data_IF_794029886425
#
_entry.id   IF_794029886425
#
_cell.length_a   1.000
_cell.length_b   1.000
_cell.length_c   1.000
_cell.angle_alpha   90.00
_cell.angle_beta   90.00
_cell.angle_gamma   90.00
#
_symmetry.space_group_name_H-M   'P 1'
#
loop_
_entity.id
_entity.type
_entity.pdbx_description
1 polymer ?
#
# COMPACT_ATOMS: atom_id res chain seq x y z
N UNK A 1 -21.75 -11.46 14.58
CA UNK A 1 -21.71 -10.26 13.56
C UNK A 1 -22.82 -9.60 12.87
N UNK A 2 -22.45 -8.47 12.91
CA UNK A 2 -23.26 -7.35 12.21
C UNK A 2 -23.08 -7.41 11.21
N UNK A 3 -23.85 -7.45 10.08
CA UNK A 3 -24.29 -8.14 8.87
C UNK A 3 -23.19 -7.04 7.63
N UNK A 4 -23.23 -5.41 8.44
CA UNK A 4 -22.54 -4.80 7.80
C UNK A 4 -21.17 -4.56 7.80
N UNK A 5 -20.14 -4.88 9.19
CA UNK A 5 -18.77 -5.14 9.51
C UNK A 5 -18.25 -6.37 8.66
N UNK A 6 -19.15 -7.23 8.10
CA UNK A 6 -18.69 -8.50 7.45
C UNK A 6 -18.29 -7.89 6.15
N UNK A 7 -19.41 -7.26 5.89
CA UNK A 7 -19.77 -6.90 4.53
C UNK A 7 -18.70 -5.68 3.88
N UNK A 8 -18.21 -4.53 5.09
CA UNK A 8 -17.08 -3.79 4.71
C UNK A 8 -15.82 -4.66 4.92
N UNK A 9 -15.48 -5.73 5.44
CA UNK A 9 -14.26 -5.76 6.02
C UNK A 9 -14.07 -7.37 4.78
N UNK A 10 -15.05 -7.51 3.88
CA UNK A 10 -15.05 -8.07 2.62
C UNK A 10 -14.70 -7.56 1.57
N UNK A 11 -15.41 -6.26 1.20
CA UNK A 11 -14.78 -5.20 0.41
C UNK A 11 -13.75 -4.95 0.54
N UNK A 12 -13.15 -4.58 1.38
CA UNK A 12 -11.90 -4.17 1.55
C UNK A 12 -10.81 -5.33 1.29
N UNK A 13 -11.08 -6.44 1.84
CA UNK A 13 -9.85 -7.23 1.60
C UNK A 13 -9.82 -7.67 0.13
N UNK A 14 -11.19 -7.77 -0.55
CA UNK A 14 -11.42 -7.93 -2.17
C UNK A 14 -10.61 -6.70 -2.76
N UNK A 15 -10.99 -5.72 -2.72
CA UNK A 15 -10.21 -4.63 -3.19
C UNK A 15 -8.52 -4.58 -3.44
N UNK A 16 -8.06 -5.05 -2.03
CA UNK A 16 -6.55 -5.12 -1.52
C UNK A 16 -6.21 -6.41 -2.82
N UNK A 17 -6.63 -7.42 -2.43
CA UNK A 17 -6.04 -8.38 -3.20
C UNK A 17 -6.72 -8.22 -4.71
N UNK A 18 -7.92 -7.36 -5.35
CA UNK A 18 -7.69 -6.83 -6.62
C UNK A 18 -6.40 -5.92 -6.79
N UNK A 19 -5.79 -5.34 -6.23
CA UNK A 19 -4.64 -3.96 -6.31
C UNK A 19 -3.21 -5.24 -6.36
N UNK A 20 -3.45 -5.79 -5.22
CA UNK A 20 -2.43 -6.93 -5.29
C UNK A 20 -2.21 -7.77 -6.76
N UNK A 21 -3.07 -8.18 -7.19
CA UNK A 21 -3.63 -9.01 -8.03
C UNK A 21 -2.42 -8.34 -9.62
N UNK A 22 -2.73 -6.72 -9.69
CA UNK A 22 -2.28 -6.39 -10.91
C UNK A 22 -1.25 -5.88 -10.24
N UNK A 23 -0.49 -5.83 -9.40
CA UNK A 23 1.13 -5.50 -9.15
C UNK A 23 1.63 -6.80 -9.12
N UNK A 24 1.06 -8.35 -8.85
CA UNK A 24 1.68 -9.68 -9.56
C UNK A 24 1.50 -9.39 -10.75
N UNK A 25 1.15 -8.77 -11.42
CA UNK A 25 0.67 -9.05 -13.13
C UNK A 25 1.61 -8.53 -13.46
N UNK A 26 1.79 -7.07 -12.83
CA UNK A 26 3.15 -5.89 -13.92
C UNK A 26 4.24 -6.65 -13.19
N UNK A 27 4.51 -7.37 -11.95
CA UNK A 27 5.94 -8.00 -11.64
C UNK A 27 6.44 -9.10 -12.38
N UNK A 28 5.46 -10.02 -12.76
CA UNK A 28 5.57 -11.33 -13.12
C UNK A 28 5.94 -10.76 -14.71
N UNK A 29 5.55 -9.95 -15.57
CA UNK A 29 5.76 -9.20 -16.75
C UNK A 29 7.22 -8.84 -16.81
N UNK A 30 7.68 -7.73 -15.85
CA UNK A 30 9.15 -7.51 -15.40
C UNK A 30 10.29 -8.88 -15.58
N UNK A 31 9.51 -10.14 -14.30
CA UNK A 31 10.27 -10.39 -14.33
C UNK A 31 10.31 -11.64 -15.75
N UNK A 32 9.66 -12.15 -16.14
CA UNK A 32 9.69 -12.71 -17.77
C UNK A 32 10.71 -11.68 -18.83
N UNK A 33 10.88 -10.42 -18.59
CA UNK A 33 11.56 -9.56 -19.29
C UNK A 33 13.27 -9.98 -18.96
N UNK A 34 13.32 -9.62 -17.43
CA UNK A 34 14.89 -8.99 -17.00
C UNK A 34 15.64 -10.42 -16.36
N UNK A 35 14.85 -11.50 -16.34
CA UNK A 35 15.37 -12.96 -15.86
C UNK A 35 15.94 -13.58 -17.31
N UNK A 36 16.95 -13.86 -17.18
CA UNK A 36 17.91 -14.16 -16.36
C UNK A 36 19.34 -13.16 -16.44
N UNK A 37 19.68 -12.47 -17.54
CA UNK A 37 20.80 -12.13 -17.52
C UNK A 37 20.67 -10.29 -17.40
N UNK A 38 19.86 -10.19 -16.60
CA UNK A 38 19.94 -8.42 -16.13
C UNK A 38 19.78 -8.34 -14.67
N UNK A 39 20.60 -8.91 -13.74
CA UNK A 39 21.01 -8.93 -12.55
C UNK A 39 20.74 -7.77 -11.92
N UNK A 40 20.85 -6.47 -12.57
CA UNK A 40 20.30 -4.94 -11.78
C UNK A 40 18.95 -5.02 -11.41
N UNK A 41 18.47 -5.09 -12.55
CA UNK A 41 16.46 -5.10 -12.01
C UNK A 41 15.83 -6.14 -11.45
N UNK A 42 16.42 -7.44 -11.68
CA UNK A 42 15.93 -8.83 -11.04
C UNK A 42 15.39 -8.40 -9.51
N UNK A 43 16.40 -8.14 -8.83
CA UNK A 43 16.11 -7.78 -7.50
C UNK A 43 14.66 -7.53 -6.73
N UNK A 44 14.24 -6.15 -7.62
CA UNK A 44 12.86 -5.27 -7.60
C UNK A 44 11.75 -6.68 -8.23
N UNK A 45 12.06 -7.07 -9.31
CA UNK A 45 11.04 -8.07 -9.57
C UNK A 45 10.55 -8.78 -8.84
N UNK A 46 11.30 -9.56 -8.46
CA UNK A 46 10.86 -10.95 -7.53
C UNK A 46 10.63 -10.70 -6.28
N UNK A 47 11.43 -9.60 -5.61
CA UNK A 47 10.80 -8.84 -4.40
C UNK A 47 9.14 -8.30 -4.14
N UNK A 48 8.81 -7.55 -5.67
CA UNK A 48 7.86 -7.15 -5.81
C UNK A 48 6.35 -8.34 -6.04
N UNK A 49 6.64 -9.56 -6.71
CA UNK A 49 6.06 -10.99 -6.45
C UNK A 49 6.05 -11.41 -5.42
N UNK A 50 6.88 -11.47 -4.62
CA UNK A 50 6.71 -12.13 -3.34
C UNK A 50 5.95 -11.36 -2.52
N UNK A 51 5.75 -10.00 -2.36
CA UNK A 51 4.93 -9.02 -1.10
C UNK A 51 3.68 -9.01 -1.94
N UNK A 52 3.41 -9.03 -3.04
CA UNK A 52 2.05 -9.46 -3.50
C UNK A 52 1.50 -10.98 -3.33
N UNK A 53 2.58 -11.77 -3.54
CA UNK A 53 1.67 -13.17 -3.58
C UNK A 53 1.27 -12.99 -1.85
N UNK A 54 1.98 -12.85 -1.03
CA UNK A 54 2.12 -13.07 -0.02
C UNK A 54 0.95 -12.29 0.57
N UNK A 55 0.69 -11.41 0.54
CA UNK A 55 -0.45 -9.82 0.50
C UNK A 55 -1.83 -10.99 0.29
N UNK A 56 -1.75 -11.43 -1.13
CA UNK A 56 -3.22 -12.33 -1.78
C UNK A 56 -3.33 -13.72 -1.10
N UNK A 57 -2.23 -14.20 -0.15
CA UNK A 57 -2.29 -15.64 0.19
C UNK A 57 -2.81 -15.10 1.87
N UNK A 58 -2.35 -14.02 2.32
CA UNK A 58 -2.41 -14.00 3.83
C UNK A 58 -3.76 -13.65 3.63
N UNK A 59 -4.37 -12.33 2.64
CA UNK A 59 -5.75 -11.68 2.66
C UNK A 59 -6.64 -12.94 2.95
N UNK A 60 -6.66 -14.06 2.03
CA UNK A 60 -7.58 -15.00 1.97
C UNK A 60 -7.68 -15.63 3.27
N UNK A 61 -6.80 -15.96 4.16
CA UNK A 61 -6.34 -16.61 5.36
C UNK A 61 -6.79 -15.82 6.50
N UNK A 62 -6.77 -14.42 5.77
CA UNK A 62 -7.29 -13.40 7.37
C UNK A 62 -9.07 -13.51 6.81
N UNK A 63 -9.71 -13.66 5.70
CA UNK A 63 -10.86 -13.79 4.68
C UNK A 63 -11.69 -14.97 5.62
N UNK A 64 -11.17 -15.96 5.27
CA UNK A 64 -11.57 -17.49 5.74
C UNK A 64 -11.25 -17.76 7.82
N UNK A 65 -10.33 -17.10 8.09
CA UNK A 65 -10.08 -17.45 9.55
C UNK A 65 -11.00 -16.52 10.28
N UNK A 66 -11.34 -17.13 11.45
CA UNK A 66 -12.31 -15.85 12.64
C UNK A 66 -11.29 -15.13 13.13
N UNK A 67 -10.53 -14.22 12.36
CA UNK A 67 -9.71 -13.15 12.38
C UNK A 67 -9.97 -12.27 13.96
N UNK A 68 -9.00 -12.45 14.78
CA UNK A 68 -9.06 -11.46 16.32
C UNK A 68 -7.90 -11.03 15.84
N UNK A 69 -8.39 -9.24 16.42
CA UNK A 69 -7.53 -8.13 16.72
C UNK A 69 -5.94 -8.00 16.98
N UNK A 70 -5.59 -9.44 18.18
CA UNK A 70 -4.20 -10.09 18.35
C UNK A 70 -3.44 -10.36 16.78
N UNK A 71 -4.18 -10.98 16.19
CA UNK A 71 -3.53 -11.44 14.76
C UNK A 71 -3.55 -10.72 13.77
N UNK A 72 -4.73 -9.85 13.72
CA UNK A 72 -4.86 -8.38 12.31
C UNK A 72 -3.69 -7.73 12.19
N UNK A 73 -4.03 -6.73 13.74
CA UNK A 73 -3.43 -5.98 14.19
C UNK A 73 -1.69 -6.07 13.40
N UNK A 74 -0.96 -6.65 13.74
CA UNK A 74 1.10 -6.91 13.63
C UNK A 74 0.63 -7.51 12.14
N UNK A 75 -0.49 -7.95 11.82
CA UNK A 75 -0.29 -8.55 10.54
C UNK A 75 -0.06 -7.33 9.77
N UNK A 76 -1.46 -6.79 9.62
CA UNK A 76 -1.84 -5.37 9.01
C UNK A 76 -0.48 -4.55 8.86
N UNK A 77 0.49 -4.32 9.99
CA UNK A 77 1.49 -3.51 10.38
C UNK A 77 2.66 -4.12 9.14
N UNK A 78 3.21 -5.90 9.85
CA UNK A 78 4.11 -5.89 9.08
C UNK A 78 3.78 -5.98 7.65
N UNK A 79 2.93 -5.94 6.94
CA UNK A 79 2.06 -6.38 5.38
C UNK A 79 2.35 -4.97 4.91
N UNK A 80 1.99 -4.28 5.77
CA UNK A 80 1.85 -2.38 5.46
C UNK A 80 3.10 -2.07 5.11
N UNK A 81 4.46 -2.29 6.13
CA UNK A 81 5.89 -1.79 6.16
C UNK A 81 6.49 -2.70 4.71
N UNK A 82 6.16 -4.07 4.54
CA UNK A 82 6.36 -4.18 3.22
C UNK A 82 6.34 -3.86 1.69
N UNK A 83 4.79 -2.86 1.84
CA UNK A 83 4.42 -2.47 0.51
C UNK A 83 4.66 -0.73 0.68
N UNK A 84 5.38 -0.15 1.86
CA UNK A 84 5.81 0.93 1.78
C UNK A 84 7.00 0.58 1.51
N UNK A 85 8.04 -0.66 1.42
CA UNK A 85 9.66 -0.92 1.02
C UNK A 85 9.38 -0.54 -0.25
N UNK A 86 8.17 -1.66 -0.85
CA UNK A 86 8.20 -1.57 -2.34
C UNK A 86 7.89 -0.37 -3.08
N UNK A 87 7.34 0.55 -2.60
CA UNK A 87 6.96 2.14 -3.22
C UNK A 87 7.84 2.36 -2.70
N UNK A 88 8.69 2.70 -1.97
CA UNK A 88 10.30 3.33 -1.63
C UNK A 88 11.04 2.86 -2.64
N UNK A 89 11.58 1.34 -3.33
CA UNK A 89 12.65 0.68 -4.19
C UNK A 89 11.86 0.83 -5.59
N UNK A 90 10.66 1.52 -5.68
CA UNK A 90 10.20 1.55 -7.07
C UNK A 90 10.50 2.91 -7.27
N UNK A 91 10.44 4.40 -6.03
CA UNK A 91 10.71 5.26 -6.18
C UNK A 91 12.00 5.51 -6.68
N UNK A 92 12.72 5.09 -5.57
CA UNK A 92 14.62 4.35 -6.42
C UNK A 92 14.73 4.30 -7.38
N UNK A 93 14.61 3.36 -8.35
CA UNK A 93 14.43 2.71 -9.53
C UNK A 93 13.68 3.88 -10.67
N UNK A 94 12.76 4.92 -10.25
CA UNK A 94 12.70 6.24 -11.18
C UNK A 94 13.17 7.36 -10.90
N UNK A 95 14.61 6.79 -11.55
CA UNK A 95 15.22 8.46 -11.45
C UNK A 95 14.30 9.58 -11.58
N UNK A 96 14.45 10.66 -11.46
CA UNK A 96 13.59 11.70 -11.33
C UNK A 96 13.22 12.23 -12.51
N UNK A 97 14.41 11.81 -14.16
CA UNK A 97 13.69 11.89 -14.83
C UNK A 97 12.15 11.91 -15.54
N UNK A 98 11.18 12.53 -15.91
CA UNK A 98 10.50 12.18 -16.84
C UNK A 98 10.41 10.88 -17.65
N UNK A 99 9.51 10.13 -17.94
CA UNK A 99 9.26 8.87 -18.51
C UNK A 99 8.46 9.42 -19.91
N UNK A 100 8.77 10.64 -20.54
CA UNK A 100 8.81 11.62 -21.61
C UNK A 100 9.91 11.79 -22.08
N UNK A 101 10.79 11.87 -21.46
CA UNK A 101 12.53 12.58 -21.62
C UNK A 101 13.25 11.56 -22.10
N UNK A 102 12.61 10.24 -21.85
CA UNK A 102 13.95 9.27 -22.52
C UNK A 102 14.01 8.97 -23.85
N UNK A 103 13.03 9.62 -24.68
CA UNK A 103 13.83 9.57 -26.24
C UNK A 103 13.20 8.26 -27.10
N UNK A 104 14.23 7.57 -27.43
CA UNK A 104 13.93 6.41 -28.49
C UNK A 104 14.76 5.54 -27.83
N UNK A 105 15.37 6.37 -26.64
CA UNK A 105 16.41 5.16 -25.93
C UNK A 105 15.58 3.76 -25.45
N UNK A 106 16.16 2.74 -26.07
CA UNK A 106 16.00 0.93 -26.31
C UNK A 106 17.14 0.57 -24.71
N UNK A 107 16.16 -0.29 -24.05
CA UNK A 107 17.13 -1.53 -23.33
C UNK A 107 17.22 -2.59 -23.70
N UNK A 108 18.35 -3.49 -24.23
CA UNK A 108 17.74 -4.76 -25.01
C UNK A 108 17.47 -5.46 -23.59
N UNK A 109 17.02 -6.52 -24.17
CA UNK A 109 16.35 -7.72 -23.42
C UNK A 109 16.62 -9.14 -24.31
N UNK A 110 16.08 -9.90 -23.78
CA UNK A 110 16.73 -11.30 -24.59
C UNK A 110 15.21 -11.81 -25.37
N UNK A 111 14.25 -10.98 -25.03
CA UNK A 111 13.14 -11.02 -26.42
C UNK A 111 13.82 -10.00 -27.42
N UNK A 112 14.82 -9.22 -27.26
CA UNK A 112 14.74 -8.33 -28.33
C UNK A 112 14.98 -6.71 -27.33
N UNK A 113 14.84 -5.88 -28.55
CA UNK A 113 14.94 -4.65 -27.76
C UNK A 113 13.49 -3.87 -26.95
N UNK A 114 13.19 -3.55 -26.17
CA UNK A 114 12.26 -2.73 -25.69
C UNK A 114 12.49 -0.98 -24.65
N UNK A 115 11.68 -0.41 -25.19
CA UNK A 115 11.61 0.76 -25.17
C UNK A 115 11.41 1.21 -23.25
N UNK A 116 12.54 1.96 -22.94
CA UNK A 116 12.71 2.48 -21.69
C UNK A 116 11.94 3.22 -21.07
N UNK A 117 11.33 4.13 -22.62
CA UNK A 117 9.82 4.92 -21.87
C UNK A 117 8.69 4.08 -21.18
N UNK A 118 8.48 2.44 -21.36
CA UNK A 118 7.73 1.38 -21.14
C UNK A 118 7.89 0.95 -20.06
N UNK A 119 8.82 0.86 -20.11
CA UNK A 119 9.57 0.27 -18.35
C UNK A 119 9.20 1.23 -17.16
N UNK A 120 9.74 2.90 -17.63
CA UNK A 120 9.62 3.83 -16.84
C UNK A 120 7.99 4.17 -16.34
N UNK A 121 7.15 3.63 -16.91
CA UNK A 121 5.53 4.23 -17.11
C UNK A 121 5.17 2.38 -16.44
N UNK A 122 5.57 1.40 -16.87
CA UNK A 122 5.00 0.33 -15.42
C UNK A 122 5.59 0.46 -14.24
N UNK A 123 6.98 0.80 -14.41
CA UNK A 123 7.52 1.17 -12.62
C UNK A 123 6.75 2.27 -11.74
N UNK A 124 6.36 3.03 -12.57
CA UNK A 124 5.87 4.49 -11.99
C UNK A 124 3.72 3.40 -11.48
N UNK A 125 3.51 2.93 -12.44
CA UNK A 125 2.60 2.38 -11.80
C UNK A 125 2.52 1.50 -10.69
N UNK A 126 3.85 0.72 -10.79
CA UNK A 126 3.57 -0.35 -9.36
C UNK A 126 4.23 0.72 -8.39
N UNK A 127 4.88 1.68 -8.33
CA UNK A 127 4.96 3.12 -7.33
C UNK A 127 3.37 3.10 -6.75
N UNK A 128 2.88 4.02 -7.88
CA UNK A 128 1.72 4.24 -7.55
C UNK A 128 0.15 3.41 -6.80
N UNK A 129 0.28 2.08 -7.24
CA UNK A 129 -0.25 0.80 -6.39
C UNK A 129 0.42 0.69 -4.87
N UNK A 130 1.32 0.50 -5.32
CA UNK A 130 2.05 0.03 -3.25
C UNK A 130 2.14 1.18 -2.64
N UNK A 131 1.95 2.50 -2.86
CA UNK A 131 1.54 3.59 -2.32
C UNK A 131 0.20 3.58 -1.50
N UNK A 132 -0.81 3.06 -2.87
CA UNK A 132 -1.98 2.85 -2.40
C UNK A 132 -2.81 2.01 -1.50
N UNK A 133 -2.29 0.66 -1.80
CA UNK A 133 -2.14 -0.31 -1.01
C UNK A 133 -1.57 -0.21 0.50
N UNK A 134 -0.13 0.72 0.43
CA UNK A 134 0.08 0.84 1.83
C UNK A 134 -1.10 1.77 2.99
N UNK A 135 -1.36 2.77 1.86
CA UNK A 135 -2.40 3.87 2.86
C UNK A 135 -3.17 2.93 3.38
N UNK A 136 -4.18 2.12 2.23
CA UNK A 136 -5.38 1.71 2.57
C UNK A 136 -4.80 0.15 4.23
N UNK A 137 -3.89 -0.29 3.92
CA UNK A 137 -3.21 -1.18 4.94
C UNK A 137 -3.27 0.14 6.95
N UNK A 138 -2.47 1.16 6.24
CA UNK A 138 -2.32 1.82 7.51
C UNK A 138 -3.66 2.65 8.05
N UNK A 139 -4.47 3.06 7.24
CA UNK A 139 -6.19 3.49 7.25
C UNK A 139 -6.53 2.18 7.99
N UNK A 140 -7.22 0.65 7.99
CA UNK A 140 -7.31 -0.09 8.61
C UNK A 140 -6.59 -0.85 9.76
N UNK A 141 -5.13 -0.28 9.85
CA UNK A 141 -4.56 -0.67 10.67
C UNK A 141 -4.80 0.42 12.22
N UNK A 142 -5.42 1.88 11.80
CA UNK A 142 -5.25 2.75 12.73
C UNK A 142 -7.09 2.75 12.86
N UNK A 143 -8.01 2.04 12.39
CA UNK A 143 -9.67 1.83 12.60
C UNK A 143 -9.63 0.38 13.34
N UNK A 144 -8.70 -0.63 13.08
CA UNK A 144 -8.65 -1.51 14.18
C UNK A 144 -7.76 -1.11 15.83
N UNK A 145 -7.11 -0.70 15.64
CA UNK A 145 -6.39 -0.35 17.16
C UNK A 145 -7.50 0.90 17.72
N UNK A 146 -7.56 1.93 16.75
CA UNK A 146 -9.22 2.91 17.02
C UNK A 146 -10.38 2.09 18.43
N UNK A 147 -11.25 1.17 17.34
CA UNK A 147 -11.97 0.53 17.55
C UNK A 147 -11.71 -0.66 19.13
N UNK A 148 -10.73 -1.25 18.83
CA UNK A 148 -10.28 -2.11 19.61
C UNK A 148 -10.39 -1.13 21.50
N UNK A 149 -9.69 -0.14 21.45
CA UNK A 149 -9.29 0.62 22.30
C UNK A 149 -10.68 1.12 22.77
N UNK A 150 -11.65 1.28 22.04
CA UNK A 150 -13.27 1.99 22.30
C UNK A 150 -13.72 0.75 23.00
N UNK A 151 -13.60 -0.35 22.63
CA UNK A 151 -14.10 -1.35 23.10
C UNK A 151 -13.94 -2.15 24.62
N UNK A 152 -12.31 -1.65 24.83
CA UNK A 152 -11.74 -2.21 26.44
C UNK A 152 -12.75 -1.33 26.91
N UNK A 153 -12.71 0.29 26.95
CA UNK A 153 -12.92 1.18 27.49
C UNK A 153 -14.99 0.73 28.16
N UNK A 154 -15.66 -0.26 27.20
CA UNK A 154 -16.91 -0.51 27.60
C UNK A 154 -17.00 -1.60 28.60
N UNK A 155 -15.54 -2.19 29.28
CA UNK A 155 -15.57 -3.49 30.26
C UNK A 155 -15.13 -4.66 30.08
N UNK A 156 -14.79 -4.68 28.30
CA UNK A 156 -14.29 -6.13 27.72
C UNK A 156 -12.64 -6.26 27.57
N UNK A 157 -12.53 -7.00 29.15
CA UNK A 157 -10.85 -7.38 29.09
C UNK A 157 -9.86 -8.03 27.86
N UNK A 158 -10.88 -8.99 27.62
CA UNK A 158 -10.38 -10.21 26.75
C UNK A 158 -10.48 -9.71 25.07
N UNK A 159 -10.41 -8.32 24.97
CA UNK A 159 -11.56 -8.02 23.45
C UNK A 159 -10.25 -8.39 22.58
N UNK A 160 -9.13 -8.45 23.19
CA UNK A 160 -8.01 -8.94 21.86
C UNK A 160 -7.75 -10.52 21.28
N UNK A 161 -8.48 -11.34 22.13
CA UNK A 161 -8.74 -13.15 22.01
C UNK A 161 -10.08 -13.26 21.40
N UNK A 162 -10.88 -12.19 21.58
CA UNK A 162 -12.53 -12.16 21.08
C UNK A 162 -12.64 -12.15 19.68
N UNK A 163 -13.08 -13.47 18.70
CA UNK A 163 -13.05 -13.27 16.90
C UNK A 163 -13.66 -11.56 16.82
N UNK A 164 -13.13 -10.78 15.76
CA UNK A 164 -13.51 -9.61 15.71
C UNK A 164 -15.18 -9.85 15.15
N UNK A 165 -15.88 -10.96 14.59
CA UNK A 165 -17.71 -11.20 14.38
C UNK A 165 -18.14 -11.24 15.70
N UNK A 166 -17.80 -10.67 16.75
CA UNK A 166 -18.68 -11.18 17.90
C UNK A 166 -17.83 -9.99 18.70
N UNK A 167 -17.42 -8.74 18.21
CA UNK A 167 -16.98 -7.53 18.87
C UNK A 167 -18.55 -6.44 18.35
N UNK A 168 -18.87 -6.07 19.00
CA UNK A 168 -20.03 -4.57 18.89
C UNK A 168 -19.16 -3.60 18.29
N UNK A 169 -19.30 -3.67 17.39
CA UNK A 169 -18.50 -2.47 16.37
C UNK A 169 -19.74 -1.64 15.89
N UNK A 170 -19.72 -0.22 15.66
CA UNK A 170 -20.68 0.76 15.59
C UNK A 170 -21.94 0.92 16.30
N UNK A 171 -21.51 1.21 17.50
CA UNK A 171 -22.65 1.06 18.44
C UNK A 171 -24.08 0.05 18.35
N UNK A 172 -23.76 -0.60 17.72
CA UNK A 172 -24.87 -1.27 17.32
C UNK A 172 -25.14 -2.44 19.15
N UNK A 173 -26.30 -2.54 19.48
CA UNK A 173 -26.11 -3.14 20.72
C UNK A 173 -25.63 -4.39 21.04
N UNK A 174 -24.95 -5.04 21.42
CA UNK A 174 -24.62 -6.70 21.28
C UNK A 174 -26.09 -7.28 21.81
N UNK A 175 -26.53 -8.14 20.64
CA UNK A 175 -27.66 -8.71 21.20
C UNK A 175 -29.26 -8.90 20.05
N UNK A 176 -28.70 -8.20 18.71
CA UNK A 176 -29.81 -8.20 17.88
C UNK A 176 -29.66 -8.82 16.55
N UNK A 177 -31.12 -9.33 16.33
CA UNK A 177 -32.36 -9.73 16.67
C UNK A 177 -32.02 -11.44 17.62
N UNK A 178 -31.98 -11.52 18.46
CA UNK A 178 -32.80 -12.64 19.27
C UNK A 178 -32.22 -13.55 20.61
N UNK A 179 -30.95 -13.31 20.44
CA UNK A 179 -30.39 -13.46 21.47
C UNK A 179 -29.87 -12.80 22.82
N UNK A 180 -30.68 -13.21 23.98
CA UNK A 180 -30.43 -11.68 25.30
C UNK A 180 -28.58 -12.43 26.04
N UNK A 181 -27.77 -11.57 25.17
CA UNK A 181 -25.98 -12.04 25.81
C UNK A 181 -26.41 -11.56 27.36
N UNK A 182 -27.07 -11.07 27.63
CA UNK A 182 -27.33 -10.48 29.15
C UNK A 182 -27.97 -10.99 29.80
N UNK A 183 -28.36 -12.89 29.22
CA UNK A 183 -29.09 -13.70 30.22
C UNK A 183 -28.57 -14.82 30.44
N UNK A 184 -27.43 -14.87 31.03
CA UNK A 184 -26.98 -16.46 32.29
C UNK A 184 -25.81 -16.17 32.65
N UNK A 185 -24.54 -16.19 31.01
CA UNK A 185 -23.63 -15.92 31.88
C UNK A 185 -22.30 -15.40 32.38
N UNK A 186 -22.72 -13.58 32.11
CA UNK A 186 -22.59 -12.86 32.45
C UNK A 186 -21.65 -12.85 33.98
N UNK A 187 -23.28 -13.23 34.91
CA UNK A 187 -23.18 -13.78 36.06
C UNK A 187 -22.08 -15.00 37.16
N UNK A 188 -21.42 -15.53 35.60
CA UNK A 188 -20.71 -16.91 36.21
C UNK A 188 -19.24 -15.91 36.06
N UNK A 189 -18.99 -15.07 35.40
CA UNK A 189 -17.30 -14.37 35.19
C UNK A 189 -17.23 -13.53 36.15
N UNK A 190 -18.31 -12.62 36.85
CA UNK A 190 -18.05 -12.18 37.95
C UNK A 190 -18.00 -12.98 39.41
N UNK A 191 -18.46 -14.05 39.33
CA UNK A 191 -18.40 -14.65 40.57
C UNK A 191 -16.82 -15.14 41.11
N UNK A 192 -15.93 -15.26 40.12
CA UNK A 192 -14.65 -15.61 39.79
C UNK A 192 -13.20 -14.64 40.51
N UNK A 193 -13.89 -13.41 40.54
CA UNK A 193 -12.81 -12.28 40.79
C UNK A 193 -13.72 -11.60 41.90
N UNK A 194 -14.89 -12.15 42.54
CA UNK A 194 -15.12 -11.51 43.77
C UNK A 194 -14.33 -12.25 44.70
N UNK A 195 -13.65 -11.44 45.82
CA UNK A 195 -13.53 -11.36 46.96
C UNK A 195 -13.74 -12.17 47.56
N UNK A 196 -13.21 -13.88 48.33
CA UNK A 196 -13.74 -14.72 49.26
C UNK A 196 -13.27 -13.56 50.27
N UNK A 197 -14.59 -12.83 50.54
CA UNK A 197 -14.17 -12.01 51.61
C UNK A 197 -15.43 -12.59 52.55
N UNK A 198 -14.35 -13.71 53.78
CA UNK A 198 -14.68 -15.09 54.52
C UNK A 198 -16.29 -14.50 55.11
N UNK A 199 -16.78 -15.48 54.84
CA UNK A 199 -18.08 -15.97 55.33
C UNK A 199 -18.07 -16.62 56.49
N UNK A 200 -17.75 -16.37 57.66
CA UNK A 200 -17.53 -17.07 58.54
C UNK A 200 -18.54 -18.22 58.88
N UNK A 201 -17.84 -19.53 58.45
CA UNK A 201 -18.83 -20.85 58.44
C UNK A 201 -18.95 -20.96 59.75
N UNK A 202 -19.93 -20.29 60.63
CA UNK A 202 -20.41 -20.60 62.24
C UNK A 202 -21.52 -21.93 62.04
N UNK A 203 -21.46 -22.80 62.64
CA UNK A 203 -22.33 -23.64 63.00
C UNK A 203 -23.30 -24.93 62.13
N UNK A 204 -22.61 -25.93 61.86
CA UNK A 204 -23.29 -26.69 63.11
C UNK A 204 -24.18 -28.27 62.10
N UNK A 205 -23.30 -29.07 61.98
CA UNK A 205 -24.36 -30.47 62.19
C UNK A 205 -24.70 -31.20 61.29
N UNK A 206 -24.55 -32.86 61.16
CA UNK A 206 -25.03 -33.93 60.56
C UNK A 206 -25.21 -34.12 59.22
N UNK A 207 -24.34 -34.96 59.41
CA UNK A 207 -24.78 -36.69 58.80
C UNK A 207 -25.00 -36.28 57.40
N UNK A 208 -24.37 -37.34 56.68
CA UNK A 208 -24.83 -38.80 55.64
C UNK A 208 -25.97 -39.17 55.41
N UNK A 209 -26.08 -39.42 54.29
CA UNK A 209 -27.00 -39.82 53.61
C UNK A 209 -26.78 -40.21 51.84
N UNK A 210 -26.42 -41.35 51.52
CA UNK A 210 -26.45 -42.01 50.34
C UNK A 210 -28.22 -42.36 50.01
N UNK A 211 -28.26 -42.16 48.80
CA UNK A 211 -28.73 -43.26 47.41
C UNK A 211 -30.40 -42.08 46.76
N UNK A 212 -29.77 -43.15 45.50
CA UNK A 212 -30.43 -42.79 44.26
C UNK A 212 -32.14 -43.11 44.74
N UNK A 213 -32.81 -42.72 43.49
CA UNK A 213 -34.04 -42.42 43.69
C UNK A 213 -34.95 -41.57 42.22
N UNK A 214 -35.24 -41.85 41.58
CA UNK A 214 -35.86 -41.16 40.16
C UNK A 214 -37.35 -41.26 40.86
N UNK A 215 -38.41 -40.27 40.68
CA UNK A 215 -39.51 -39.77 41.31
C UNK A 215 -39.72 -38.34 40.65
N UNK A 216 -40.91 -38.54 39.65
CA UNK A 216 -41.96 -37.32 39.28
C UNK A 216 -42.49 -36.92 40.64
N UNK A 217 -42.42 -35.62 40.41
CA UNK A 217 -43.81 -34.84 41.17
C UNK A 217 -43.80 -33.26 41.34
N UNK A 218 -44.34 -32.85 40.34
CA UNK A 218 -45.08 -31.32 40.33
C UNK A 218 -45.22 -31.24 41.59
N UNK A 219 -44.19 -29.73 42.34
CA UNK A 219 -44.82 -29.07 43.12
C UNK A 219 -45.59 -28.04 42.45
N UNK A 220 -47.09 -27.84 42.76
CA UNK A 220 -47.88 -26.49 42.77
C UNK A 220 -47.13 -25.60 43.78
N UNK A 221 -46.15 -24.86 42.96
CA UNK A 221 -46.28 -23.52 43.83
C UNK A 221 -47.13 -22.37 43.99
N UNK A 222 -47.71 -22.15 45.14
CA UNK A 222 -48.80 -21.40 45.57
C UNK A 222 -47.89 -20.06 45.58
N UNK A 223 -47.48 -19.21 45.04
CA UNK A 223 -46.76 -17.70 44.96
C UNK A 223 -47.68 -16.89 45.95
N UNK A 224 -47.23 -16.29 47.27
CA UNK A 224 -47.41 -15.58 48.15
C UNK A 224 -47.81 -14.56 47.23
N UNK A 225 -48.97 -13.33 46.51
CA UNK A 225 -48.74 -12.05 45.98
C UNK A 225 -47.36 -10.92 47.03
N UNK A 226 -46.56 -10.64 46.04
CA UNK A 226 -45.71 -9.40 46.37
C UNK A 226 -46.12 -8.58 45.79
N UNK A 227 -46.60 -7.35 46.82
CA UNK A 227 -47.05 -6.60 46.60
C UNK A 227 -46.53 -5.69 46.02
N UNK A 228 -47.58 -4.96 44.56
CA UNK A 228 -46.84 -4.51 43.38
C UNK A 228 -47.15 -3.28 43.74
N UNK A 229 -45.35 -2.61 43.85
CA UNK A 229 -45.11 -1.12 44.06
C UNK A 229 -45.24 -0.63 42.89
N UNK A 230 -46.03 0.72 42.97
CA UNK A 230 -45.77 1.18 41.47
C UNK A 230 -45.38 2.33 41.36
N UNK A 231 -44.31 1.98 40.06
CA UNK A 231 -43.51 2.29 39.35
C UNK A 231 -44.23 4.78 38.96
N UNK A 232 -42.99 5.18 39.50
CA UNK A 232 -43.96 6.73 38.83
C UNK A 232 -44.01 6.69 37.06
N UNK A 233 -44.24 7.74 36.57
CA UNK A 233 -45.03 8.09 35.66
C UNK A 233 -43.55 8.63 34.91
N UNK A 234 -43.43 7.76 33.60
CA UNK A 234 -42.53 8.13 32.77
C UNK A 234 -42.96 9.69 31.87
N UNK A 235 -42.32 10.76 31.94
CA UNK A 235 -42.75 11.83 31.46
C UNK A 235 -42.27 11.68 29.65
N UNK A 236 -43.27 11.66 28.80
CA UNK A 236 -43.31 12.25 27.41
C UNK A 236 -42.00 13.17 27.56
N UNK A 237 -41.06 12.82 26.62
CA UNK A 237 -40.35 13.63 25.88
C UNK A 237 -40.01 13.06 24.50
N UNK A 238 -41.26 12.95 23.57
CA UNK A 238 -41.04 13.22 22.07
C UNK A 238 -39.42 13.59 21.53
N UNK A 239 -39.66 12.29 20.54
CA UNK A 239 -39.92 12.58 19.22
C UNK A 239 -40.04 13.80 18.59
N UNK A 240 -38.76 14.13 18.01
CA UNK A 240 -38.77 14.99 16.77
C UNK A 240 -36.74 15.34 16.06
N UNK A 241 -36.13 14.15 15.27
CA UNK A 241 -35.70 14.72 14.19
C UNK A 241 -35.58 13.75 12.87
N UNK A 242 -36.80 13.25 12.57
CA UNK A 242 -36.40 12.87 11.04
C UNK A 242 -37.61 13.39 10.07
N UNK A 243 -36.44 14.13 9.32
CA UNK A 243 -37.00 14.83 7.84
C UNK A 243 -36.71 16.05 7.49
N UNK A 244 -35.43 15.33 6.75
CA UNK A 244 -34.63 16.43 5.99
C UNK A 244 -33.02 16.07 5.75
N UNK A 245 -32.88 14.90 4.50
CA UNK A 245 -33.19 15.15 3.29
C UNK A 245 -33.31 14.41 2.08
N UNK A 246 -34.75 13.79 1.72
CA UNK A 246 -34.87 13.12 0.71
C UNK A 246 -35.13 14.13 -0.73
N UNK A 247 -34.31 14.87 -1.21
CA UNK A 247 -34.49 15.46 -2.66
C UNK A 247 -33.41 16.48 -2.95
N UNK A 248 -32.75 15.61 -4.36
CA UNK A 248 -32.55 16.40 -5.70
C UNK A 248 -32.05 15.86 -6.62
N UNK A 249 -32.78 15.21 -7.59
CA UNK A 249 -32.57 15.46 -9.11
C UNK A 249 -31.61 14.21 -9.57
N UNK A 250 -31.59 13.30 -9.97
CA UNK A 250 -32.69 12.83 -11.26
C UNK A 250 -32.27 13.99 -12.35
N UNK A 251 -32.36 13.12 -13.48
CA UNK A 251 -31.76 13.79 -15.12
C UNK A 251 -30.37 13.74 -15.22
N UNK A 252 -29.34 13.00 -16.06
CA UNK A 252 -29.51 13.06 -17.01
C UNK A 252 -29.22 11.98 -17.98
N UNK A 253 -29.86 10.90 -19.16
CA UNK A 253 -29.45 9.97 -19.77
C UNK A 253 -28.82 10.97 -21.08
N UNK A 254 -27.95 10.53 -21.90
CA UNK A 254 -27.85 10.97 -23.42
C UNK A 254 -27.57 9.27 -23.96
N UNK A 255 -28.63 8.71 -24.79
CA UNK A 255 -28.76 8.72 -26.17
C UNK A 255 -27.98 7.79 -26.58
N UNK A 256 -27.89 6.71 -27.28
CA UNK A 256 -27.08 6.30 -28.37
C UNK A 256 -27.68 6.67 -29.68
N UNK A 257 -26.37 6.28 -30.39
CA UNK A 257 -26.67 6.59 -32.26
C UNK A 257 -26.03 5.66 -32.46
N UNK A 258 -27.19 4.95 -33.60
CA UNK A 258 -27.19 4.27 -34.36
C UNK A 258 -26.59 4.41 -36.05
N UNK A 259 -26.34 3.70 -36.95
CA UNK A 259 -25.90 4.35 -38.31
C UNK A 259 -24.62 4.91 -38.37
N UNK A 260 -23.44 4.52 -39.42
CA UNK A 260 -23.50 3.41 -40.19
C UNK A 260 -22.20 2.51 -40.22
N UNK A 261 -21.96 1.02 -40.78
CA UNK A 261 -22.42 0.49 -42.15
C UNK A 261 -21.58 1.21 -43.21
N UNK A 262 -20.22 0.17 -43.68
CA UNK A 262 -20.09 0.42 -44.70
C UNK A 262 -18.15 0.14 -44.89
N UNK A 263 -18.08 -1.06 -45.52
CA UNK A 263 -17.01 -1.98 -46.53
C UNK A 263 -15.75 -0.87 -46.48
N UNK A 264 -14.48 -1.49 -46.20
CA UNK A 264 -14.23 -2.53 -47.45
C UNK A 264 -12.80 -3.65 -47.43
N UNK A 265 -12.80 -4.85 -47.62
CA UNK A 265 -11.09 -5.31 -48.25
C UNK A 265 -10.29 -4.47 -49.10
N UNK A 266 -8.91 -4.54 -48.69
CA UNK A 266 -8.26 -5.53 -49.78
C UNK A 266 -7.20 -6.00 -49.02
N UNK A 267 -6.80 -7.20 -49.75
CA UNK A 267 -5.31 -7.90 -49.32
C UNK A 267 -4.04 -6.90 -49.93
N UNK A 268 -3.14 -7.28 -49.47
CA UNK A 268 -1.93 -6.70 -49.51
C UNK A 268 -0.53 -7.48 -49.07
N UNK A 269 -0.36 -8.66 -49.83
CA UNK A 269 0.66 -9.26 -49.81
C UNK A 269 1.46 -9.04 -50.89
N UNK A 270 2.96 -8.88 -49.84
CA UNK A 270 4.07 -8.10 -50.32
C UNK A 270 5.74 -9.50 -49.87
N UNK A 271 5.82 -9.94 -50.70
CA UNK A 271 7.15 -10.79 -50.04
C UNK A 271 8.10 -10.07 -51.07
N UNK A 272 9.20 -9.62 -50.51
CA UNK A 272 10.36 -9.13 -51.39
C UNK A 272 11.52 -9.54 -50.36
N UNK A 273 11.91 -10.80 -50.67
CA UNK A 273 13.90 -10.54 -51.26
C UNK A 273 14.89 -10.33 -50.33
N UNK A 274 15.60 -11.41 -49.90
CA UNK A 274 17.00 -11.72 -49.41
C UNK A 274 17.78 -10.84 -49.66
N UNK A 275 18.84 -9.80 -48.74
CA UNK A 275 20.30 -9.97 -49.28
C UNK A 275 20.92 -9.96 -47.94
N UNK A 276 21.79 -10.67 -47.91
CA UNK A 276 22.86 -11.00 -46.35
C UNK A 276 23.71 -9.76 -46.91
N UNK A 277 24.13 -8.56 -45.91
CA UNK A 277 25.02 -7.90 -45.45
C UNK A 277 25.87 -8.21 -44.35
N UNK A 278 26.85 -8.77 -44.35
CA UNK A 278 28.23 -9.41 -43.10
C UNK A 278 28.66 -7.88 -42.72
N UNK A 279 28.36 -6.82 -41.97
CA UNK A 279 29.17 -6.10 -41.29
C UNK A 279 29.56 -6.53 -39.86
N UNK A 280 30.93 -6.64 -40.02
CA UNK A 280 31.96 -6.73 -38.72
C UNK A 280 32.06 -5.08 -39.08
N UNK A 281 31.32 -3.97 -37.72
CA UNK A 281 32.76 -3.69 -36.49
C UNK A 281 32.16 -2.59 -35.40
N UNK A 282 32.74 -2.52 -34.38
CA UNK A 282 32.46 -1.92 -33.30
C UNK A 282 31.78 -1.69 -32.80
N UNK A 283 31.29 -2.00 -31.20
CA UNK A 283 30.46 -1.83 -30.25
C UNK A 283 30.67 -0.41 -29.82
N UNK A 284 29.95 0.77 -30.06
CA UNK A 284 30.07 1.90 -29.52
C UNK A 284 28.68 2.04 -28.78
N UNK A 285 29.03 1.97 -27.64
CA UNK A 285 27.97 2.51 -26.40
C UNK A 285 27.77 3.92 -26.51
N UNK A 286 26.58 4.35 -27.30
CA UNK A 286 26.15 5.20 -27.21
C UNK A 286 25.56 5.45 -25.85
N UNK A 287 26.40 6.59 -25.00
CA UNK A 287 25.61 6.91 -23.44
C UNK A 287 24.46 8.63 -23.90
N UNK A 288 23.36 7.66 -23.69
CA UNK A 288 22.07 9.08 -24.02
C UNK A 288 22.49 9.46 -22.99
N UNK A 289 22.21 10.94 -23.06
CA UNK A 289 21.53 11.78 -22.46
C UNK A 289 21.87 12.04 -20.68
N UNK A 290 22.96 13.17 -20.10
CA UNK A 290 23.00 13.38 -19.50
C UNK A 290 21.47 14.53 -18.81
N UNK A 291 20.91 14.65 -17.80
CA UNK A 291 20.11 15.67 -18.25
C UNK A 291 21.31 17.36 -17.53
N UNK A 292 21.05 18.51 -18.33
CA UNK A 292 21.43 19.65 -17.65
C UNK A 292 20.61 19.23 -16.41
N UNK A 293 21.92 19.75 -15.37
CA UNK A 293 21.54 20.42 -14.26
C UNK A 293 21.01 21.77 -13.93
N UNK A 294 19.52 22.33 -13.85
CA UNK A 294 19.25 23.54 -13.81
C UNK A 294 20.37 23.57 -12.26
N UNK A 295 20.80 24.79 -12.47
CA UNK A 295 21.20 25.20 -11.39
C UNK A 295 20.30 26.06 -10.51
N UNK A 296 19.78 25.52 -9.46
CA UNK A 296 18.46 26.20 -8.66
C UNK A 296 19.83 27.40 -8.36
N UNK A 297 19.44 28.85 -8.35
CA UNK A 297 20.19 29.90 -7.65
C UNK A 297 19.09 29.64 -6.09
N UNK A 298 20.55 29.48 -5.63
CA UNK A 298 19.87 29.52 -3.76
C UNK A 298 20.31 31.29 -3.68
N UNK A 299 19.38 31.37 -3.44
CA UNK A 299 19.87 33.30 -2.75
C UNK A 299 19.46 33.32 -1.31
N UNK A 300 21.20 32.27 -0.71
CA UNK A 300 21.48 32.18 0.36
C UNK A 300 22.62 33.71 0.84
N UNK A 301 22.36 34.15 2.13
CA UNK A 301 23.28 35.41 2.34
C UNK A 301 24.61 34.76 2.86
N UNK A 302 25.66 35.44 2.93
CA UNK A 302 26.97 34.99 3.17
C UNK A 302 26.96 35.12 4.61
N UNK A 303 28.02 33.38 4.74
CA UNK A 303 28.69 33.29 5.29
C UNK A 303 30.21 32.77 4.49
N UNK A 304 31.28 33.40 4.38
CA UNK A 304 32.63 32.55 3.51
C UNK A 304 33.30 31.56 4.93
N UNK A 305 32.80 30.47 4.89
CA UNK A 305 33.47 29.16 4.84
C UNK A 305 33.93 28.46 3.62
N UNK A 306 34.82 28.66 3.10
CA UNK A 306 35.49 28.19 2.01
C UNK A 306 35.65 26.11 2.79
N UNK A 307 34.98 25.30 1.92
CA UNK A 307 35.29 24.42 1.80
C UNK A 307 36.21 23.94 1.37
N UNK A 308 37.10 23.17 1.66
CA UNK A 308 38.42 22.23 1.05
C UNK A 308 37.91 21.53 0.19
N UNK A 309 38.31 21.63 -1.53
CA UNK A 309 38.37 20.49 -2.14
C UNK A 309 37.42 21.01 -3.56
N UNK A 310 36.55 22.12 -3.95
CA UNK A 310 35.97 22.57 -4.80
C UNK A 310 37.00 23.31 -5.76
N UNK A 311 36.89 22.79 -7.06
CA UNK A 311 37.52 23.32 -8.71
C UNK A 311 37.15 24.72 -8.31
N UNK A 312 38.21 25.73 -7.82
CA UNK A 312 38.14 26.98 -8.65
C UNK A 312 38.80 27.15 -9.58
N UNK A 313 37.56 27.69 -10.71
CA UNK A 313 37.85 28.10 -12.23
C UNK A 313 38.42 29.39 -11.91
N UNK A 314 40.10 29.33 -12.17
CA UNK A 314 41.23 30.78 -12.16
C UNK A 314 40.96 31.14 -14.00
N UNK A 315 40.19 31.78 -14.42
CA UNK A 315 40.28 32.64 -15.12
C UNK A 315 41.13 33.86 -15.17
N UNK A 316 42.26 33.47 -16.27
CA UNK A 316 43.56 34.55 -15.66
C UNK A 316 43.73 34.73 -17.70
N UNK A 317 42.86 35.02 -18.82
CA UNK A 317 43.36 35.31 -19.72
C UNK A 317 41.86 35.34 -21.09
N UNK A 318 41.64 36.76 -21.30
CA UNK A 318 40.56 36.54 -22.49
C UNK A 318 41.25 35.92 -24.24
N UNK A 319 40.91 34.94 -24.57
CA UNK A 319 41.02 34.06 -25.66
C UNK A 319 41.70 32.69 -25.14
N UNK A 320 41.99 32.95 -24.04
CA UNK A 320 42.49 31.04 -23.45
C UNK A 320 41.71 30.21 -22.42
N UNK A 321 40.71 29.15 -23.22
CA UNK A 321 39.42 28.70 -22.90
C UNK A 321 39.76 28.38 -20.93
N UNK A 322 38.78 28.51 -21.04
CA UNK A 322 38.76 27.74 -19.12
C UNK A 322 39.60 26.32 -18.80
N UNK A 323 40.98 25.97 -18.03
CA UNK A 323 41.21 25.49 -17.82
C UNK A 323 40.70 24.54 -16.72
N UNK A 324 39.79 23.55 -16.61
CA UNK A 324 39.24 23.05 -15.22
C UNK A 324 40.64 21.39 -14.64
N UNK A 325 40.75 21.25 -13.28
CA UNK A 325 41.24 20.60 -13.30
C UNK A 325 40.33 19.35 -12.36
N UNK A 326 40.43 18.17 -13.64
CA UNK A 326 39.22 17.01 -12.97
C UNK A 326 40.26 15.44 -12.61
N UNK A 327 40.81 15.28 -11.22
CA UNK A 327 41.39 14.10 -10.91
C UNK A 327 42.63 13.99 -10.76
N UNK A 328 43.23 15.29 -10.82
CA UNK A 328 44.72 15.81 -11.14
C UNK A 328 45.48 15.84 -12.80
N UNK A 329 44.23 15.53 -13.51
CA UNK A 329 44.11 15.98 -14.77
C UNK A 329 44.03 17.66 -15.74
N UNK A 330 44.90 18.34 -15.43
CA UNK A 330 44.33 19.85 -16.32
C UNK A 330 43.88 19.37 -17.85
N UNK A 331 42.58 19.84 -18.30
CA UNK A 331 42.08 19.90 -19.12
C UNK A 331 41.44 21.30 -19.49
N UNK A 332 41.81 21.70 -20.73
CA UNK A 332 41.67 23.04 -21.62
C UNK A 332 40.59 23.22 -22.42
N UNK A 333 38.84 23.74 -22.22
CA UNK A 333 38.11 23.44 -22.87
C UNK A 333 38.65 24.29 -24.53
N UNK A 334 38.46 23.49 -25.33
CA UNK A 334 38.22 24.73 -26.23
C UNK A 334 37.36 25.77 -26.72
N UNK A 335 37.70 26.58 -27.28
CA UNK A 335 36.87 28.05 -27.63
C UNK A 335 35.28 27.25 -28.28
N UNK A 336 34.57 27.56 -27.84
CA UNK A 336 33.27 27.31 -28.80
C UNK A 336 32.74 25.69 -28.37
N UNK A 337 33.41 25.26 -27.01
CA UNK A 337 32.74 23.67 -26.89
C UNK A 337 32.33 23.66 -25.96
N UNK A 338 31.20 23.17 -25.12
CA UNK A 338 30.56 22.43 -24.00
C UNK A 338 31.93 21.34 -23.01
N UNK A 339 32.06 21.27 -22.22
CA UNK A 339 32.73 20.31 -21.75
C UNK A 339 31.52 19.37 -20.71
N UNK A 340 31.49 18.36 -21.26
CA UNK A 340 31.10 16.85 -20.62
C UNK A 340 31.50 15.90 -20.06
N UNK A 341 31.34 15.73 -18.39
CA UNK A 341 32.90 14.82 -17.50
C UNK A 341 31.77 13.89 -17.23
N UNK A 342 31.80 12.61 -17.70
CA UNK A 342 31.15 11.46 -17.34
C UNK A 342 32.13 10.73 -16.66
N UNK A 343 30.66 10.24 -14.97
CA UNK A 343 31.81 9.58 -14.25
C UNK A 343 32.35 8.05 -14.80
N UNK A 344 33.06 7.68 -14.46
CA UNK A 344 34.07 5.82 -15.36
C UNK A 344 33.19 5.31 -14.31
N UNK A 345 32.73 4.01 -14.85
CA UNK A 345 32.20 2.86 -14.50
C UNK A 345 33.29 2.61 -13.74
N UNK A 346 33.16 1.94 -11.90
CA UNK A 346 33.99 1.27 -11.36
C UNK A 346 35.24 1.85 -10.82
N UNK A 347 35.67 3.00 -11.04
CA UNK A 347 36.24 3.62 -10.51
C UNK A 347 37.25 3.83 -11.53
N UNK A 348 37.05 3.63 -12.71
CA UNK A 348 37.53 4.04 -14.20
C UNK A 348 37.86 5.53 -14.11
N UNK A 349 39.03 6.19 -14.36
CA UNK A 349 38.92 7.52 -14.72
C UNK A 349 37.50 8.26 -15.28
N UNK A 350 37.29 9.19 -14.79
CA UNK A 350 36.46 10.09 -15.65
C UNK A 350 36.79 10.27 -16.77
N UNK A 351 35.68 10.43 -18.10
CA UNK A 351 35.73 10.20 -19.59
C UNK A 351 35.22 11.75 -19.52
N UNK A 352 36.18 12.70 -20.32
CA UNK A 352 35.87 13.93 -20.83
C UNK A 352 35.67 14.50 -22.18
N UNK A 353 34.74 14.39 -22.39
CA UNK A 353 33.56 14.65 -23.97
C UNK A 353 33.54 16.48 -24.23
N UNK A 354 34.30 16.73 -25.44
CA UNK A 354 34.18 18.19 -25.85
C UNK A 354 33.21 18.10 -27.12
N UNK A 355 32.08 18.82 -26.84
CA UNK A 355 31.32 18.77 -27.56
C UNK A 355 31.23 20.72 -28.25
N UNK A 356 30.70 20.37 -29.59
CA UNK A 356 30.60 21.65 -29.89
C UNK A 356 29.16 22.71 -29.71
N UNK A 357 30.04 23.96 -28.51
CA UNK A 357 28.32 24.30 -28.27
C UNK A 357 27.50 25.01 -29.97
N UNK A 358 26.59 24.53 -29.54
CA UNK A 358 25.32 25.38 -30.75
C UNK A 358 24.65 26.44 -30.45
N UNK A 359 25.84 27.84 -30.87
CA UNK A 359 25.37 29.01 -30.53
C UNK A 359 24.90 29.40 -32.07
N UNK A 360 23.64 29.13 -31.95
CA UNK A 360 23.01 29.78 -32.46
C UNK A 360 22.49 31.45 -32.51
N UNK A 361 23.73 32.14 -32.90
CA UNK A 361 23.37 33.67 -32.59
C UNK A 361 21.96 34.26 -32.96
N UNK A 362 21.63 35.32 -32.44
CA UNK A 362 20.08 35.97 -32.76
C UNK A 362 20.18 36.02 -34.76
#
# INVERSE_FOLDING_TARGET
MTILFKRIRIAYFSTICILSAVVLAASAYFANIYLPDNKAHAGFSVYALVISALTIISGFIQLFSRAQPRTETPFLFIVGVFWLSVAAWALDQSVDQECYGLGNTQTSTKHGDVSSRAICYATKIVEAFSWTVFVMFAIAFIIVINRTATAKVLGHPDIWAEPMDNLPWYDELPGYPGESWFGSDFHRYHHRYGYEQGAPLTGAGRTAASRAGYGQLSPTITEPMMERQPSPPEDHYTRAREKSSRRSRRAASPRTNPYENGTSRTHGRSRSIRQPTVDVDYGQQLASGVPMATSQYAEGYGHDQALPGMPIATTTQPGVGATVNVGGAQVQQLPGHSMIIRGGSKGAPPQIEQVPGYYNGP
#
